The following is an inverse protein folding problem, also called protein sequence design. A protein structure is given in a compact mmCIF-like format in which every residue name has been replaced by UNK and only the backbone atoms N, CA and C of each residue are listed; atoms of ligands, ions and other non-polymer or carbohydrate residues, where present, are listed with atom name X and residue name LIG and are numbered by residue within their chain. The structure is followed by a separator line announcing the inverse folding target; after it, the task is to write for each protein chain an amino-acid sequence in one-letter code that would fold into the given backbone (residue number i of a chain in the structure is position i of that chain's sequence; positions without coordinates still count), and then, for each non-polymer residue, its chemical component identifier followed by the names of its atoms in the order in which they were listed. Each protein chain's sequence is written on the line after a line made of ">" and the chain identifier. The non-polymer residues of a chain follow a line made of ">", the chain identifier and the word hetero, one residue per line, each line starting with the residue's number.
data_IF_924415226512
#
_entry.id   IF_924415226512
#
_cell.length_a   1.000
_cell.length_b   1.000
_cell.length_c   1.000
_cell.angle_alpha   90.00
_cell.angle_beta   90.00
_cell.angle_gamma   90.00
#
_symmetry.space_group_name_H-M   'P 1'
#
loop_
_entity.id
_entity.type
_entity.pdbx_description
1 polymer ?
#
# COMPACT_ATOMS: atom_id res chain seq x y z
N UNK A 1 5.21 -6.45 14.19
CA UNK A 1 5.96 -7.96 13.91
C UNK A 1 6.02 -7.47 12.10
N UNK A 2 5.63 -7.10 11.71
CA UNK A 2 6.03 -6.68 9.88
C UNK A 2 7.17 -5.92 10.19
N UNK A 3 7.08 -4.61 10.69
CA UNK A 3 8.66 -3.94 11.26
C UNK A 3 9.57 -4.79 11.09
N UNK A 4 9.83 -5.98 12.26
CA UNK A 4 10.28 -6.31 12.33
C UNK A 4 11.31 -7.06 11.31
N UNK A 5 10.27 -7.63 10.34
CA UNK A 5 10.42 -8.46 9.02
C UNK A 5 11.05 -7.79 8.39
N UNK A 6 10.92 -6.35 8.20
CA UNK A 6 11.46 -5.25 7.03
C UNK A 6 12.94 -5.26 7.93
N UNK A 7 12.68 -5.26 8.81
CA UNK A 7 14.05 -4.75 9.35
C UNK A 7 14.89 -5.80 9.29
N UNK A 8 14.88 -6.72 8.97
CA UNK A 8 15.79 -8.24 9.04
C UNK A 8 15.85 -8.68 7.67
N UNK A 9 14.79 -8.10 6.90
CA UNK A 9 14.70 -8.76 5.84
C UNK A 9 14.05 -10.46 5.82
N UNK A 10 14.03 -11.27 6.61
CA UNK A 10 13.78 -12.64 6.73
C UNK A 10 14.15 -12.91 8.64
N UNK A 11 12.76 -13.75 8.78
CA UNK A 11 13.12 -14.63 10.18
C UNK A 11 12.29 -15.78 10.88
N UNK A 12 12.74 -16.58 11.01
CA UNK A 12 12.00 -17.22 12.09
C UNK A 12 11.42 -17.06 13.44
N UNK A 13 10.55 -17.91 13.47
CA UNK A 13 9.47 -17.26 15.04
C UNK A 13 10.43 -17.19 16.23
N UNK A 14 11.48 -18.42 16.41
CA UNK A 14 12.75 -18.09 17.33
C UNK A 14 13.30 -16.93 17.09
N UNK A 15 13.91 -16.47 15.82
CA UNK A 15 14.71 -15.25 15.54
C UNK A 15 13.91 -13.67 16.38
N UNK A 16 12.64 -13.95 15.65
CA UNK A 16 12.22 -12.96 16.21
C UNK A 16 11.50 -12.68 18.07
N UNK A 17 10.84 -13.62 18.58
CA UNK A 17 11.64 -13.72 19.80
C UNK A 17 12.20 -13.50 20.78
N UNK A 18 13.97 -13.71 20.01
CA UNK A 18 14.89 -13.37 20.62
C UNK A 18 15.27 -12.13 20.58
N UNK A 19 14.84 -11.79 19.62
CA UNK A 19 15.15 -10.02 19.07
C UNK A 19 14.95 -8.78 19.15
N UNK A 20 13.24 -9.45 19.24
CA UNK A 20 12.81 -8.08 18.95
C UNK A 20 11.45 -8.15 19.82
N UNK A 21 11.13 -9.47 20.04
CA UNK A 21 9.05 -10.03 20.63
C UNK A 21 10.08 -10.57 21.93
N UNK A 22 10.68 -10.06 22.62
CA UNK A 22 11.35 -11.16 24.12
C UNK A 22 9.80 -11.67 24.68
N UNK A 23 9.35 -10.57 25.01
CA UNK A 23 8.10 -10.49 25.92
C UNK A 23 6.60 -11.43 25.44
N UNK A 24 6.69 -12.02 24.14
CA UNK A 24 5.44 -12.15 23.94
C UNK A 24 5.69 -13.94 23.76
N UNK A 25 4.59 -14.89 23.82
CA UNK A 25 4.53 -16.57 23.57
C UNK A 25 5.25 -16.53 22.35
N UNK A 26 5.48 -17.80 22.06
CA UNK A 26 6.28 -18.62 20.96
C UNK A 26 5.24 -18.57 19.88
N UNK A 27 3.84 -19.18 20.81
CA UNK A 27 2.43 -19.37 19.99
C UNK A 27 2.15 -17.94 19.80
N UNK A 28 1.72 -17.39 20.16
CA UNK A 28 1.73 -15.27 19.84
C UNK A 28 2.38 -15.45 18.76
N UNK A 29 3.57 -14.75 18.63
CA UNK A 29 4.24 -14.95 17.22
C UNK A 29 4.12 -15.82 16.14
N UNK A 30 3.87 -17.25 16.39
CA UNK A 30 4.02 -17.87 15.06
C UNK A 30 1.88 -17.80 14.75
N UNK A 31 1.29 -17.88 15.84
CA UNK A 31 0.06 -17.21 15.18
C UNK A 31 -0.58 -15.99 14.25
N UNK A 32 0.58 -15.44 14.57
CA UNK A 32 0.45 -13.68 13.87
C UNK A 32 0.98 -13.46 12.41
N UNK A 33 2.54 -14.31 12.61
CA UNK A 33 3.19 -15.01 11.43
C UNK A 33 2.02 -15.57 9.85
N UNK A 34 1.44 -16.76 10.88
CA UNK A 34 0.62 -17.31 10.19
C UNK A 34 -1.08 -16.61 9.30
N UNK A 35 -0.86 -15.78 10.15
CA UNK A 35 -2.25 -15.02 9.77
C UNK A 35 -1.87 -14.26 8.75
N UNK A 36 -0.27 -13.37 8.72
CA UNK A 36 -0.02 -12.45 7.92
C UNK A 36 0.38 -13.51 6.47
N UNK A 37 0.72 -14.47 6.54
CA UNK A 37 1.12 -15.25 5.39
C UNK A 37 -0.25 -16.02 4.76
N UNK A 38 -1.57 -16.32 5.77
CA UNK A 38 -2.95 -16.64 5.21
C UNK A 38 -3.24 -15.39 4.14
N UNK A 39 -2.81 -14.22 4.91
CA UNK A 39 -3.59 -12.89 4.06
C UNK A 39 -2.51 -12.57 3.37
N UNK A 40 -1.97 -12.69 2.64
CA UNK A 40 -0.63 -12.62 1.27
C UNK A 40 0.34 -11.69 1.57
N UNK A 41 0.61 -11.44 3.31
CA UNK A 41 2.03 -10.28 3.16
C UNK A 41 2.92 -10.91 3.37
N UNK A 42 2.95 -12.13 3.55
CA UNK A 42 4.34 -12.52 3.98
C UNK A 42 4.50 -14.16 2.89
N UNK A 43 6.05 -14.37 2.72
CA UNK A 43 5.97 -15.74 1.44
C UNK A 43 6.34 -16.43 2.74
N UNK A 44 6.82 -17.68 2.26
CA UNK A 44 7.54 -18.83 3.79
C UNK A 44 7.93 -19.84 3.38
N UNK A 45 9.29 -20.36 3.43
CA UNK A 45 10.20 -21.58 3.05
C UNK A 45 10.45 -21.98 3.81
N UNK A 46 10.48 -23.70 3.74
CA UNK A 46 10.83 -24.66 5.08
C UNK A 46 12.92 -24.46 5.34
N UNK A 47 12.76 -24.16 6.89
CA UNK A 47 14.19 -24.41 7.20
C UNK A 47 14.06 -25.21 8.34
N UNK A 48 14.67 -26.34 7.94
CA UNK A 48 14.47 -27.37 9.00
C UNK A 48 13.40 -27.85 9.57
N UNK A 49 12.63 -27.95 11.10
CA UNK A 49 11.55 -28.15 11.12
C UNK A 49 11.03 -26.60 11.51
N UNK A 50 11.23 -25.23 11.07
CA UNK A 50 11.02 -24.22 10.95
C UNK A 50 10.54 -23.48 9.95
N UNK A 51 9.68 -22.47 9.58
CA UNK A 51 9.43 -21.79 8.34
C UNK A 51 10.52 -20.61 8.67
N UNK A 52 10.83 -19.86 7.77
CA UNK A 52 11.29 -18.57 7.61
C UNK A 52 10.74 -17.92 6.92
N UNK A 53 10.34 -16.73 7.23
CA UNK A 53 9.19 -16.27 6.80
C UNK A 53 9.73 -14.62 6.52
N UNK A 54 9.14 -14.26 5.05
CA UNK A 54 9.82 -12.88 4.50
C UNK A 54 9.11 -12.51 3.95
N UNK A 55 8.67 -10.64 3.84
CA UNK A 55 7.92 -9.86 3.34
C UNK A 55 7.81 -9.85 1.98
N UNK A 56 6.32 -9.98 1.89
CA UNK A 56 6.04 -10.08 0.22
C UNK A 56 5.84 -8.43 -0.64
N UNK A 57 6.12 -7.95 0.00
CA UNK A 57 5.98 -6.26 0.03
C UNK A 57 6.49 -5.60 0.64
N UNK A 58 7.23 -4.31 0.58
CA UNK A 58 7.87 -3.50 1.17
C UNK A 58 6.75 -2.69 1.95
N UNK A 59 7.36 -1.66 3.17
CA UNK A 59 6.40 -1.00 3.48
C UNK A 59 6.02 -0.09 2.62
N UNK A 60 6.34 0.83 2.43
CA UNK A 60 5.94 1.43 1.27
C UNK A 60 4.70 0.82 0.14
N UNK A 61 5.29 0.03 -0.49
CA UNK A 61 3.89 -0.97 -1.38
C UNK A 61 2.88 -1.22 -0.51
N UNK A 62 3.03 -1.84 1.11
CA UNK A 62 1.64 -1.76 1.57
C UNK A 62 1.15 -0.27 2.12
N UNK A 63 1.66 0.72 2.59
CA UNK A 63 1.21 1.73 2.58
C UNK A 63 0.27 2.62 1.16
N UNK A 64 0.92 1.70 0.26
CA UNK A 64 -0.06 2.59 -1.19
C UNK A 64 -1.04 1.93 -1.02
N UNK A 65 -1.11 0.47 -1.08
CA UNK A 65 -2.18 -0.55 -1.49
C UNK A 65 -3.54 -0.13 -0.09
N UNK A 66 -2.73 0.34 1.22
CA UNK A 66 -4.17 0.44 2.23
C UNK A 66 -4.39 2.01 1.44
N UNK A 67 -3.58 2.91 1.04
CA UNK A 67 -4.26 4.39 0.41
C UNK A 67 -5.16 3.99 -0.24
N UNK A 68 -4.65 3.29 -1.44
CA UNK A 68 -5.08 2.80 -2.59
C UNK A 68 -6.68 2.70 -2.44
N UNK A 69 -6.48 1.80 -1.24
CA UNK A 69 -8.13 0.72 -0.55
C UNK A 69 -9.17 1.56 0.04
N UNK A 70 -8.42 2.88 0.96
CA UNK A 70 -9.22 3.29 1.64
C UNK A 70 -9.85 4.72 0.74
N UNK A 71 -9.07 5.09 0.10
CA UNK A 71 -9.81 6.08 -0.71
C UNK A 71 -10.98 5.93 -2.12
N UNK A 72 -10.68 4.31 -2.65
CA UNK A 72 -11.37 3.65 -3.37
C UNK A 72 -12.82 3.42 -2.35
N UNK A 73 -13.10 3.22 -1.07
CA UNK A 73 -13.86 3.14 -0.21
C UNK A 73 -14.70 4.39 -0.03
N UNK A 74 -14.03 5.35 0.25
CA UNK A 74 -14.61 6.78 0.28
C UNK A 74 -15.28 7.25 -0.86
N UNK A 75 -14.98 6.95 -2.29
CA UNK A 75 -15.26 7.43 -3.54
C UNK A 75 -16.61 6.49 -3.54
N UNK A 76 -16.43 5.30 -3.49
CA UNK A 76 -17.89 4.69 -3.37
C UNK A 76 -18.99 5.07 -2.65
N UNK A 77 -18.16 4.77 -1.47
CA UNK A 77 -19.52 5.48 -0.40
C UNK A 77 -20.45 6.83 -0.90
N UNK A 78 -19.61 7.60 -1.47
CA UNK A 78 -20.14 8.73 -1.89
C UNK A 78 -20.00 9.18 -3.16
N UNK A 79 -20.93 8.73 -4.15
CA UNK A 79 -21.04 8.60 -5.39
C UNK A 79 -21.27 10.04 -6.40
N UNK A 80 -21.75 10.69 -5.66
CA UNK A 80 -22.22 12.00 -6.14
C UNK A 80 -21.85 13.04 -6.04
N UNK A 81 -20.62 13.00 -5.11
CA UNK A 81 -20.21 13.99 -4.10
C UNK A 81 -18.72 14.21 -4.12
N UNK A 82 -18.67 15.41 -4.46
CA UNK A 82 -17.47 16.49 -3.76
C UNK A 82 -16.50 16.52 -2.89
N UNK A 83 -17.45 15.57 -1.72
CA UNK A 83 -17.45 16.01 -0.17
C UNK A 83 -15.65 15.54 0.18
N UNK A 84 -15.98 14.35 -0.07
CA UNK A 84 -14.44 13.71 0.49
C UNK A 84 -13.56 14.38 -0.18
N UNK A 85 -13.20 15.02 -1.57
CA UNK A 85 -12.31 15.89 -1.74
C UNK A 85 -12.33 17.05 -1.10
N UNK A 86 -13.24 17.73 -1.15
CA UNK A 86 -13.26 18.88 -0.40
C UNK A 86 -12.17 18.50 1.21
N UNK A 87 -12.95 17.81 1.74
CA UNK A 87 -12.11 17.31 3.11
C UNK A 87 -10.49 16.97 3.19
N UNK A 88 -10.67 16.50 1.94
CA UNK A 88 -9.06 16.08 1.78
C UNK A 88 -8.03 17.08 1.43
N UNK A 89 -8.51 17.98 1.21
CA UNK A 89 -8.05 19.21 0.77
C UNK A 89 -7.77 20.42 1.89
N UNK A 90 -8.92 20.10 3.02
CA UNK A 90 -9.12 20.77 3.89
C UNK A 90 -8.56 20.60 4.96
N UNK A 91 -8.02 18.69 5.41
CA UNK A 91 -7.01 18.41 5.69
C UNK A 91 -5.62 18.58 5.74
N UNK A 92 -5.33 18.64 4.40
CA UNK A 92 -3.93 18.98 3.82
C UNK A 92 -3.56 20.55 3.88
N UNK A 93 -4.40 21.37 4.20
CA UNK A 93 -4.13 22.74 4.29
C UNK A 93 -4.13 23.17 6.05
N UNK A 94 -4.56 22.20 6.73
CA UNK A 94 -4.51 21.99 8.24
C UNK A 94 -3.12 21.90 8.49
N UNK A 95 -2.19 20.89 8.02
CA UNK A 95 -1.40 20.18 8.61
C UNK A 95 0.05 21.12 8.12
N UNK A 96 -0.08 21.28 6.62
CA UNK A 96 1.15 22.02 5.78
C UNK A 96 0.88 22.44 4.24
N UNK A 97 0.54 23.85 4.09
CA UNK A 97 0.21 24.77 3.08
C UNK A 97 1.16 23.38 1.88
N UNK A 98 2.13 23.51 1.93
CA UNK A 98 2.71 22.75 1.14
C UNK A 98 2.47 21.48 0.20
N UNK A 99 1.44 21.28 1.38
CA UNK A 99 1.06 19.48 0.74
C UNK A 99 -0.37 20.49 -0.14
N UNK A 100 -0.62 21.24 -0.32
CA UNK A 100 -1.49 21.56 -1.40
C UNK A 100 -1.08 22.12 -2.55
N UNK A 101 0.33 22.43 -2.59
CA UNK A 101 1.06 22.81 -3.79
C UNK A 101 1.22 21.54 -4.29
N UNK A 102 1.98 20.43 -3.37
CA UNK A 102 2.24 19.22 -3.69
C UNK A 102 1.12 18.82 -4.65
N UNK A 103 -0.15 18.53 -4.00
CA UNK A 103 -0.91 17.55 -4.20
C UNK A 103 -1.56 18.41 -6.34
N UNK A 104 -1.78 19.50 -6.20
CA UNK A 104 -1.63 20.22 -7.42
C UNK A 104 -0.74 20.24 -8.29
N UNK A 105 0.64 20.02 -8.10
CA UNK A 105 1.15 19.84 -8.81
C UNK A 105 0.85 18.03 -9.91
N UNK A 106 0.89 17.01 -8.88
CA UNK A 106 0.34 16.38 -9.38
C UNK A 106 -0.86 15.91 -9.73
N UNK A 107 -2.24 16.41 -9.76
CA UNK A 107 -3.00 16.62 -10.31
C UNK A 107 -2.65 17.46 -11.75
N UNK A 108 -1.98 18.12 -12.02
CA UNK A 108 -1.34 18.88 -13.23
C UNK A 108 -1.10 17.93 -14.11
N UNK A 109 -0.27 16.94 -13.29
CA UNK A 109 0.93 15.85 -13.83
C UNK A 109 0.03 14.67 -14.61
N UNK A 110 -0.94 14.26 -13.60
CA UNK A 110 -2.35 13.43 -14.09
C UNK A 110 -2.99 13.70 -15.10
N UNK A 111 -3.40 14.54 -15.33
CA UNK A 111 -4.64 15.17 -16.07
C UNK A 111 -3.51 15.21 -17.43
N UNK A 112 -1.97 15.71 -17.56
CA UNK A 112 -1.37 15.64 -18.91
C UNK A 112 -1.50 14.21 -19.30
N UNK A 113 -1.09 13.34 -18.57
CA UNK A 113 -0.78 11.83 -18.34
C UNK A 113 -1.85 11.23 -19.23
N UNK A 114 -3.38 11.18 -18.76
CA UNK A 114 -4.20 10.95 -19.35
C UNK A 114 -4.93 12.28 -20.36
N UNK A 115 -4.55 12.85 -20.96
CA UNK A 115 -4.82 14.02 -22.13
C UNK A 115 -4.30 13.08 -22.75
N UNK A 116 -2.98 12.78 -23.25
CA UNK A 116 -1.83 12.22 -23.90
C UNK A 116 -2.09 10.86 -24.13
N UNK A 117 -2.97 10.04 -22.93
CA UNK A 117 -3.72 8.42 -23.38
C UNK A 117 -5.18 8.79 -24.34
N UNK A 118 -5.86 9.32 -23.76
CA UNK A 118 -6.73 10.26 -24.41
C UNK A 118 -6.43 10.07 -26.13
N UNK A 119 -5.32 11.40 -26.44
CA UNK A 119 -5.24 11.86 -27.68
C UNK A 119 -4.82 10.74 -28.80
N UNK A 120 -3.87 9.54 -28.18
CA UNK A 120 -3.24 8.72 -28.48
C UNK A 120 -4.47 7.90 -28.94
N UNK A 121 -5.15 7.31 -27.81
CA UNK A 121 -6.85 6.28 -28.54
C UNK A 121 -7.38 6.94 -29.40
N UNK A 122 -7.72 8.30 -29.52
CA UNK A 122 -8.45 9.03 -30.55
C UNK A 122 -7.36 8.79 -32.18
N UNK A 123 -6.26 8.59 -31.93
CA UNK A 123 -5.49 8.39 -33.15
C UNK A 123 -5.54 7.11 -33.72
N UNK A 124 -5.70 5.75 -32.87
CA UNK A 124 -5.83 4.73 -33.11
C UNK A 124 -6.66 4.14 -33.80
N UNK A 125 -7.57 5.17 -32.94
CA UNK A 125 -9.34 4.94 -33.61
C UNK A 125 -9.91 5.34 -34.58
N UNK A 126 -9.01 6.97 -35.56
CA UNK A 126 -9.30 7.29 -36.64
C UNK A 126 -8.41 6.79 -37.77
N UNK A 127 -7.66 5.84 -37.54
CA UNK A 127 -6.84 4.79 -38.19
C UNK A 127 -7.48 3.30 -38.22
N UNK A 128 -8.33 3.32 -37.75
CA UNK A 128 -9.29 1.71 -37.76
C UNK A 128 -10.19 2.19 -38.71
N UNK A 129 -10.73 3.51 -38.82
CA UNK A 129 -11.83 3.65 -39.80
C UNK A 129 -11.63 4.30 -40.65
N UNK A 130 -10.35 3.97 -41.32
CA UNK A 130 -10.02 4.56 -42.66
C UNK A 130 -9.28 3.26 -43.49
#
# INVERSE_FOLDING_TARGET
>A
MLDALWARGSATVRELLENRHPELAYTTVMTTLDRLFKKGLLTRSEEGRAFRYVPRFSREELQRQAAVYAFRQLLDASPASSLPLSFLVEILGERDTQLLDDLRELVERKRRELGQREFGQRELGQKEKE
#
